data_IF_618004548257
#
_entry.id   IF_618004548257
#
_cell.length_a   1.000
_cell.length_b   1.000
_cell.length_c   1.000
_cell.angle_alpha   90.00
_cell.angle_beta   90.00
_cell.angle_gamma   90.00
#
_symmetry.space_group_name_H-M   'P 1'
#
loop_
_entity.id
_entity.type
_entity.pdbx_description
1 polymer ?
#
# COMPACT_ATOMS: atom_id res chain seq x y z
N UNK A 1 -21.21 -11.78 -3.64
CA UNK A 1 -19.87 -11.21 -2.47
C UNK A 1 -21.23 -10.84 -1.10
N UNK A 2 -20.54 -10.90 -0.27
CA UNK A 2 -21.76 -10.43 0.51
C UNK A 2 -21.32 -8.49 1.06
N UNK A 3 -22.57 -7.93 1.30
CA UNK A 3 -22.54 -6.26 1.42
C UNK A 3 -23.65 -6.22 2.88
N UNK A 4 -23.30 -5.14 3.52
CA UNK A 4 -22.63 -4.19 2.96
C UNK A 4 -20.90 -4.10 3.42
N UNK A 5 -19.83 -3.63 2.72
CA UNK A 5 -18.58 -3.71 3.09
C UNK A 5 -18.23 -2.25 3.59
N UNK A 6 -16.76 -2.50 4.21
CA UNK A 6 -16.62 -0.96 5.08
C UNK A 6 -14.93 -1.60 4.06
N UNK A 7 -14.85 0.40 3.09
CA UNK A 7 -13.68 0.21 2.19
C UNK A 7 -13.00 1.25 3.50
N UNK A 8 -11.59 1.69 3.33
CA UNK A 8 -10.46 2.58 3.52
C UNK A 8 -9.57 3.29 2.49
N UNK A 9 -9.62 4.27 3.23
CA UNK A 9 -8.55 5.05 2.25
C UNK A 9 -6.95 4.54 2.04
N UNK A 10 -6.87 4.21 0.54
CA UNK A 10 -5.46 4.13 0.88
C UNK A 10 -4.43 4.75 0.61
N UNK A 11 -3.27 4.51 1.35
CA UNK A 11 -2.07 5.44 1.78
C UNK A 11 -2.40 6.08 3.11
N UNK A 12 -2.33 5.55 4.03
CA UNK A 12 -2.27 5.99 5.20
C UNK A 12 -2.29 7.45 5.82
N UNK A 13 -2.98 8.30 5.01
CA UNK A 13 -3.54 10.00 4.96
C UNK A 13 -4.07 9.96 5.89
N UNK A 14 -5.05 9.22 6.33
CA UNK A 14 -6.42 9.30 7.14
C UNK A 14 -6.59 8.01 7.69
N UNK A 15 -6.37 7.32 9.00
CA UNK A 15 -6.66 5.92 9.37
C UNK A 15 -8.08 6.22 9.42
N UNK A 16 -8.81 7.30 9.75
CA UNK A 16 -10.56 7.02 9.96
C UNK A 16 -11.28 7.17 8.74
N UNK A 17 -10.58 7.32 8.11
CA UNK A 17 -11.50 7.74 6.29
C UNK A 17 -12.15 6.57 5.62
N UNK A 18 -13.08 6.30 5.87
CA UNK A 18 -13.86 4.69 5.42
C UNK A 18 -15.28 5.09 4.88
N UNK A 19 -15.42 4.09 4.12
CA UNK A 19 -17.12 4.33 3.54
C UNK A 19 -17.29 2.41 3.37
N UNK A 20 -19.10 2.71 3.56
CA UNK A 20 -19.68 1.73 3.59
C UNK A 20 -20.06 1.85 2.31
N UNK A 21 -20.28 0.53 1.68
CA UNK A 21 -20.70 0.07 0.24
C UNK A 21 -21.66 -0.59 0.23
N UNK A 22 -22.83 -0.85 -0.38
CA UNK A 22 -24.35 -1.88 -0.49
C UNK A 22 -24.27 -2.63 -1.27
N UNK A 23 -23.50 -2.24 -3.26
CA UNK A 23 -23.78 -3.04 -4.02
C UNK A 23 -22.36 -2.66 -4.41
N UNK A 24 -21.81 -3.20 -6.10
CA UNK A 24 -20.76 -3.36 -6.41
C UNK A 24 -20.36 -2.16 -7.75
N UNK A 25 -21.33 -1.85 -7.98
CA UNK A 25 -21.48 -0.02 -8.58
C UNK A 25 -20.74 0.99 -7.48
N UNK A 26 -21.33 0.69 -6.24
CA UNK A 26 -21.03 1.73 -5.21
C UNK A 26 -18.75 1.35 -5.03
N UNK A 27 -18.89 0.57 -4.78
CA UNK A 27 -17.43 -0.46 -4.40
C UNK A 27 -16.86 0.17 -5.68
N UNK A 28 -17.13 -0.07 -7.05
CA UNK A 28 -16.08 0.26 -8.02
C UNK A 28 -16.13 2.09 -8.02
N UNK A 29 -16.70 2.76 -7.65
CA UNK A 29 -16.76 4.46 -7.50
C UNK A 29 -15.79 4.52 -6.23
N UNK A 30 -16.39 3.90 -5.10
CA UNK A 30 -15.45 4.32 -4.03
C UNK A 30 -13.67 3.80 -4.07
N UNK A 31 -13.16 2.39 -5.14
CA UNK A 31 -12.26 1.87 -5.60
C UNK A 31 -11.68 3.00 -6.88
N UNK A 32 -12.29 3.75 -7.82
CA UNK A 32 -11.67 4.32 -8.47
C UNK A 32 -11.03 5.88 -7.34
N UNK A 33 -11.60 6.51 -6.46
CA UNK A 33 -11.73 7.18 -5.34
C UNK A 33 -11.11 6.87 -4.30
N UNK A 34 -9.55 5.29 -4.51
CA UNK A 34 -8.68 4.83 -3.91
C UNK A 34 -9.17 4.32 -2.42
N UNK A 35 -10.36 4.25 -1.95
CA UNK A 35 -10.95 3.49 -0.78
C UNK A 35 -10.70 1.64 -1.66
N UNK A 36 -10.14 1.10 -0.55
CA UNK A 36 -9.65 -0.75 -0.94
C UNK A 36 -10.64 -1.34 0.76
N UNK A 37 -10.98 -2.70 0.52
CA UNK A 37 -11.33 -3.21 1.44
C UNK A 37 -9.95 -3.61 1.97
N UNK A 38 -10.07 -3.84 3.38
CA UNK A 38 -9.23 -4.33 4.72
C UNK A 38 -8.75 -5.78 4.54
N UNK A 39 -7.58 -6.53 3.80
CA UNK A 39 -6.78 -7.29 3.64
C UNK A 39 -6.67 -7.94 1.89
N UNK A 40 -7.61 -6.80 1.36
CA UNK A 40 -7.34 -7.20 -0.04
C UNK A 40 -6.38 -7.23 -0.86
N UNK A 41 -5.16 -6.32 -0.04
CA UNK A 41 -3.70 -5.89 -0.37
C UNK A 41 -2.86 -7.73 0.00
N UNK A 42 -3.99 -8.89 -0.26
CA UNK A 42 -3.63 -9.92 -0.24
C UNK A 42 -2.55 -10.47 -2.23
N UNK A 43 -2.28 -9.89 -2.41
CA UNK A 43 -1.32 -9.77 -3.48
C UNK A 43 -0.90 -8.35 -3.59
N UNK A 44 0.22 -7.95 -3.15
CA UNK A 44 1.23 -6.77 -3.64
C UNK A 44 1.68 -7.32 -4.53
N UNK A 45 1.49 -6.19 -5.89
CA UNK A 45 1.93 -6.94 -7.32
C UNK A 45 3.39 -6.76 -6.54
N UNK A 46 4.24 -7.55 -7.33
CA UNK A 46 5.45 -7.72 -6.67
C UNK A 46 6.09 -6.21 -7.27
N UNK A 47 6.86 -4.84 -6.61
CA UNK A 47 7.09 -3.89 -6.92
C UNK A 47 8.05 -4.47 -8.26
N UNK A 48 7.67 -3.87 -9.63
CA UNK A 48 8.38 -4.07 -10.45
C UNK A 48 9.70 -2.87 -10.10
N UNK A 49 10.58 -3.88 -10.76
CA UNK A 49 12.02 -3.44 -10.03
C UNK A 49 12.83 -2.01 -10.72
N UNK A 50 12.43 -0.79 -10.26
CA UNK A 50 12.76 0.61 -10.23
C UNK A 50 14.14 -0.44 -10.39
N UNK A 51 15.09 -0.63 -11.41
CA UNK A 51 16.46 -0.39 -11.60
C UNK A 51 16.65 1.17 -11.74
N UNK A 52 17.83 1.26 -10.67
CA UNK A 52 18.69 2.43 -10.44
C UNK A 52 18.49 3.55 -9.46
N UNK A 53 19.08 2.75 -8.30
CA UNK A 53 20.32 4.18 -7.98
C UNK A 53 21.69 3.60 -7.03
N UNK A 54 22.14 3.48 -8.21
CA UNK A 54 23.85 2.96 -8.01
C UNK A 54 24.26 3.60 -6.50
N UNK A 55 25.08 3.49 -6.33
CA UNK A 55 26.57 3.83 -5.49
C UNK A 55 26.14 4.73 -3.94
N UNK A 56 26.06 4.10 -2.71
CA UNK A 56 27.32 4.70 -1.88
C UNK A 56 27.86 3.52 -1.34
N UNK A 57 29.39 3.47 -1.46
CA UNK A 57 30.55 2.29 -0.86
C UNK A 57 30.23 2.87 0.75
N UNK A 58 30.40 1.11 1.17
CA UNK A 58 29.90 0.96 2.83
C UNK A 58 31.28 2.32 3.27
N UNK A 59 31.07 3.13 4.19
CA UNK A 59 32.24 3.09 4.94
C UNK A 59 33.30 2.28 5.23
N UNK A 60 34.15 2.07 5.26
CA UNK A 60 35.07 1.08 5.51
C UNK A 60 34.80 0.98 7.30
N UNK A 61 34.70 0.17 7.96
CA UNK A 61 34.93 0.01 9.07
C UNK A 61 36.63 0.25 9.59
N UNK A 62 37.18 0.78 10.28
CA UNK A 62 38.52 1.45 10.53
C UNK A 62 38.98 -0.18 10.95
N UNK A 63 40.30 -0.35 10.18
CA UNK A 63 40.82 -1.70 10.81
C UNK A 63 41.29 -1.02 12.42
N UNK A 64 41.25 -1.80 13.29
CA UNK A 64 41.76 -1.99 14.85
C UNK A 64 43.00 -2.27 14.85
N UNK A 65 43.98 -1.76 14.28
CA UNK A 65 45.23 -2.28 14.61
C UNK A 65 46.02 -1.74 16.01
N UNK A 66 45.82 -2.66 17.14
CA UNK A 66 46.61 -2.03 18.36
C UNK A 66 46.42 -3.54 18.89
#
# INVERSE_FOLDING_TARGET
MEYPKMLYRSGWSDLNDCVIVYDEAQEDVANESGFVALGSLAEAPEPAEEQQAEAKPRRGRPRKDA
#
